data_IF_218687114345
#
_entry.id   IF_218687114345
#
_cell.length_a   1.000
_cell.length_b   1.000
_cell.length_c   1.000
_cell.angle_alpha   90.00
_cell.angle_beta   90.00
_cell.angle_gamma   90.00
#
_symmetry.space_group_name_H-M   'P 1'
#
loop_
_entity.id
_entity.type
_entity.pdbx_description
1 polymer ?
#
# COMPACT_ATOMS: atom_id res chain seq x y z
N UNK A 1 3.34 -8.94 -7.37
CA UNK A 1 3.29 -8.35 -8.66
C UNK A 1 4.59 -9.79 -8.92
N UNK A 2 4.70 -10.44 -9.81
CA UNK A 2 5.42 -11.79 -10.04
C UNK A 2 5.90 -10.91 -11.46
N UNK A 3 7.29 -10.44 -11.12
CA UNK A 3 8.09 -10.25 -12.25
C UNK A 3 9.05 -11.68 -12.97
N UNK A 4 8.98 -11.80 -13.74
CA UNK A 4 9.60 -12.85 -14.97
C UNK A 4 10.65 -12.23 -15.64
N UNK A 5 11.85 -13.07 -14.98
CA UNK A 5 13.30 -12.27 -15.21
C UNK A 5 13.80 -13.06 -16.20
N UNK A 6 14.29 -13.53 -17.09
CA UNK A 6 15.15 -14.18 -18.08
C UNK A 6 16.44 -14.22 -17.78
N UNK A 7 16.59 -15.59 -16.76
CA UNK A 7 17.82 -15.62 -15.64
C UNK A 7 18.88 -16.37 -16.32
N UNK A 8 20.06 -17.22 -16.02
CA UNK A 8 20.87 -18.23 -16.74
C UNK A 8 19.88 -19.67 -16.41
N UNK A 9 19.33 -19.58 -16.04
CA UNK A 9 18.55 -20.96 -15.18
C UNK A 9 17.21 -20.99 -16.48
N UNK A 10 16.66 -19.77 -16.97
CA UNK A 10 15.92 -19.99 -17.88
C UNK A 10 16.28 -21.08 -19.20
N UNK A 11 15.57 -21.99 -19.19
CA UNK A 11 15.13 -22.95 -20.62
C UNK A 11 14.32 -22.41 -21.92
N UNK A 12 15.19 -23.24 -22.98
CA UNK A 12 14.80 -22.96 -24.34
C UNK A 12 12.99 -22.73 -24.12
N UNK A 13 12.76 -24.25 -23.55
CA UNK A 13 11.39 -24.41 -23.22
C UNK A 13 10.37 -23.30 -22.83
N UNK A 14 11.22 -22.79 -21.83
CA UNK A 14 10.35 -21.58 -20.91
C UNK A 14 10.18 -20.25 -22.09
N UNK A 15 11.25 -20.17 -22.88
CA UNK A 15 11.34 -19.01 -23.90
C UNK A 15 10.08 -19.27 -24.94
N UNK A 16 10.39 -20.28 -25.47
CA UNK A 16 8.81 -20.69 -26.37
C UNK A 16 7.87 -20.73 -25.86
N UNK A 17 7.42 -20.92 -24.66
CA UNK A 17 6.04 -20.74 -23.94
C UNK A 17 5.77 -19.25 -23.66
N UNK A 18 6.85 -18.26 -23.09
CA UNK A 18 6.69 -16.94 -22.81
C UNK A 18 5.91 -16.15 -24.57
N UNK A 19 7.23 -16.68 -25.78
CA UNK A 19 6.64 -16.28 -26.90
C UNK A 19 5.09 -16.45 -27.41
N UNK A 20 4.65 -17.63 -27.01
CA UNK A 20 3.65 -18.44 -27.50
C UNK A 20 2.22 -17.74 -26.62
N UNK A 21 2.13 -16.99 -25.70
CA UNK A 21 1.82 -17.23 -24.29
C UNK A 21 1.78 -15.36 -24.84
N UNK A 22 2.52 -14.58 -25.19
CA UNK A 22 2.68 -12.96 -25.98
C UNK A 22 1.93 -12.99 -26.96
N UNK A 23 2.29 -14.20 -28.10
CA UNK A 23 1.69 -14.22 -29.52
C UNK A 23 0.09 -14.42 -29.41
N UNK A 24 -0.43 -15.23 -27.78
CA UNK A 24 -1.32 -15.29 -27.90
C UNK A 24 -2.18 -14.01 -27.39
N UNK A 25 -1.83 -13.49 -26.82
CA UNK A 25 -2.23 -11.90 -25.86
C UNK A 25 -2.43 -11.04 -26.89
N UNK A 26 -1.47 -10.76 -27.70
CA UNK A 26 -1.65 -10.02 -29.11
C UNK A 26 -2.65 -10.01 -30.09
N UNK A 27 -3.11 -11.58 -30.34
CA UNK A 27 -4.35 -12.13 -30.89
C UNK A 27 -5.43 -11.82 -30.14
N UNK A 28 -5.59 -11.31 -29.17
CA UNK A 28 -6.49 -11.38 -27.85
C UNK A 28 -7.40 -9.91 -28.41
N UNK A 29 -8.77 -9.69 -28.48
CA UNK A 29 -9.39 -8.45 -28.75
C UNK A 29 -9.26 -8.02 -27.24
N UNK A 30 -8.21 -6.77 -27.06
CA UNK A 30 -7.93 -6.14 -25.97
C UNK A 30 -9.32 -5.25 -25.66
N UNK A 31 -9.87 -5.05 -25.00
CA UNK A 31 -10.83 -4.35 -24.42
C UNK A 31 -10.37 -3.45 -23.51
N UNK A 32 -9.87 -1.84 -23.81
CA UNK A 32 -9.87 -1.04 -22.82
C UNK A 32 -10.75 -0.90 -22.07
N UNK A 33 -10.77 -1.42 -20.81
CA UNK A 33 -10.79 -0.86 -19.77
C UNK A 33 -11.07 0.59 -19.15
N UNK A 34 -12.28 1.25 -18.85
CA UNK A 34 -12.13 2.63 -18.51
C UNK A 34 -11.47 2.54 -17.06
N UNK A 35 -9.92 2.74 -16.91
CA UNK A 35 -9.28 3.16 -15.86
C UNK A 35 -9.92 4.38 -15.25
N UNK A 36 -10.52 4.46 -14.26
CA UNK A 36 -10.89 5.64 -13.28
C UNK A 36 -9.69 5.66 -13.09
N UNK A 37 -9.06 7.50 -13.23
CA UNK A 37 -8.30 7.81 -12.91
C UNK A 37 -7.65 7.64 -11.32
N UNK A 38 -6.71 7.48 -10.93
CA UNK A 38 -6.31 7.33 -9.41
C UNK A 38 -6.59 8.35 -8.59
N UNK A 39 -6.77 8.38 -7.37
CA UNK A 39 -6.66 9.59 -6.72
C UNK A 39 -5.09 9.55 -6.71
N UNK A 40 -4.90 10.76 -6.15
CA UNK A 40 -3.57 11.45 -5.50
C UNK A 40 -3.93 10.47 -3.69
N UNK A 41 -2.25 9.96 -3.73
CA UNK A 41 -1.64 8.98 -2.76
C UNK A 41 -2.19 10.56 -1.22
N UNK A 42 -2.32 9.96 -0.04
CA UNK A 42 -2.78 11.68 0.62
C UNK A 42 -1.31 11.87 1.32
N UNK A 43 -1.45 12.96 1.70
CA UNK A 43 -0.08 13.61 1.77
C UNK A 43 -0.32 14.01 3.02
N UNK A 44 0.16 13.60 4.69
CA UNK A 44 -0.55 14.28 6.22
C UNK A 44 1.15 14.87 6.53
N UNK A 45 1.01 16.02 7.39
CA UNK A 45 2.20 16.04 8.54
C UNK A 45 2.84 14.75 9.43
N UNK A 46 3.96 15.22 10.02
CA UNK A 46 4.51 14.62 11.12
C UNK A 46 4.15 15.13 12.05
N UNK A 47 3.83 14.76 13.22
CA UNK A 47 3.00 15.47 14.62
C UNK A 47 4.07 14.63 15.27
N UNK A 48 5.02 14.22 15.24
CA UNK A 48 6.05 13.15 16.23
C UNK A 48 7.51 12.59 15.09
N UNK A 49 8.28 12.68 15.28
CA UNK A 49 9.64 12.20 14.79
C UNK A 49 9.63 10.48 14.50
N UNK A 50 10.04 10.16 13.07
CA UNK A 50 9.54 8.79 12.64
C UNK A 50 10.06 7.97 14.03
N UNK A 51 11.21 8.10 14.44
CA UNK A 51 11.75 7.40 14.76
C UNK A 51 11.45 6.99 16.63
N UNK A 52 11.24 8.07 16.72
CA UNK A 52 10.22 8.14 18.67
C UNK A 52 8.66 7.48 18.37
N UNK A 53 8.27 7.75 16.61
CA UNK A 53 6.94 6.98 16.91
C UNK A 53 6.74 5.63 16.51
N UNK A 54 7.82 4.95 15.75
CA UNK A 54 8.27 3.31 16.07
C UNK A 54 8.70 2.77 17.07
N UNK A 55 9.17 3.52 18.45
CA UNK A 55 9.60 3.12 19.33
C UNK A 55 8.89 3.06 20.54
N UNK A 56 7.55 3.70 20.05
CA UNK A 56 6.79 4.33 20.97
C UNK A 56 5.61 2.86 21.43
N UNK A 57 5.17 3.32 22.26
CA UNK A 57 4.24 2.32 22.89
C UNK A 57 2.38 2.18 21.65
N UNK A 58 2.73 0.74 21.00
CA UNK A 58 1.70 1.36 20.04
C UNK A 58 0.48 0.40 20.69
N UNK A 59 -1.02 0.74 19.86
CA UNK A 59 -1.77 -0.03 19.64
C UNK A 59 -2.34 -0.05 18.17
N UNK A 60 -3.11 -1.24 17.87
CA UNK A 60 -3.82 -2.33 16.81
C UNK A 60 -5.20 -1.70 17.02
N UNK A 61 -5.54 -0.44 16.07
CA UNK A 61 -6.98 -0.29 16.41
C UNK A 61 -7.87 -0.46 14.59
N UNK A 62 -8.88 0.00 14.66
CA UNK A 62 -9.54 0.51 12.96
C UNK A 62 -9.10 1.54 12.51
N UNK A 63 -8.90 1.51 11.04
CA UNK A 63 -8.84 2.84 10.38
C UNK A 63 -9.79 3.53 10.80
N UNK A 64 -11.32 3.51 11.03
CA UNK A 64 -11.70 4.87 11.05
C UNK A 64 -11.74 5.40 12.59
N UNK A 65 -10.67 4.13 13.44
CA UNK A 65 -10.94 5.41 14.98
C UNK A 65 -9.43 5.37 14.77
N UNK A 66 -8.34 5.58 14.16
CA UNK A 66 -7.09 6.15 13.96
C UNK A 66 -7.33 7.17 12.91
N UNK A 67 -8.89 8.01 13.06
CA UNK A 67 -8.80 9.11 12.51
C UNK A 67 -7.96 10.30 14.00
N UNK A 68 -6.86 11.43 13.54
CA UNK A 68 -6.61 12.26 14.20
C UNK A 68 -5.41 11.84 15.23
N UNK A 69 -4.92 10.32 15.12
CA UNK A 69 -3.83 10.11 15.49
C UNK A 69 -2.68 9.74 15.15
N UNK A 70 -1.57 9.37 15.99
CA UNK A 70 0.02 9.48 15.02
C UNK A 70 -0.41 7.73 14.75
N UNK A 71 0.37 7.59 13.54
CA UNK A 71 0.95 6.50 12.88
C UNK A 71 1.76 5.65 13.42
N UNK A 72 1.97 4.41 13.84
CA UNK A 72 3.12 4.16 14.53
C UNK A 72 4.25 3.03 13.82
N UNK A 73 3.67 2.51 12.41
CA UNK A 73 4.54 1.65 11.50
C UNK A 73 3.66 2.25 10.46
N UNK A 74 4.81 1.92 9.54
CA UNK A 74 4.65 2.41 7.78
C UNK A 74 3.23 1.17 7.31
N UNK A 75 2.45 1.90 7.12
CA UNK A 75 1.16 1.37 6.14
C UNK A 75 1.76 1.55 4.60
N UNK A 76 1.58 0.58 4.04
CA UNK A 76 1.48 0.30 2.86
C UNK A 76 0.85 -0.78 2.40
N UNK A 77 0.53 -0.42 0.83
CA UNK A 77 -0.07 -1.79 0.13
C UNK A 77 1.00 -2.44 -0.64
N UNK A 78 1.31 -4.06 -0.92
CA UNK A 78 1.53 -4.25 -2.09
C UNK A 78 0.75 -5.34 -2.79
N UNK A 79 1.60 -5.08 -4.22
CA UNK A 79 1.44 -4.20 -4.95
C UNK A 79 1.35 -2.67 -5.39
N UNK A 80 1.81 -1.19 -5.39
CA UNK A 80 3.37 -1.35 -5.35
C UNK A 80 4.42 -1.04 -4.46
N UNK A 81 3.88 -1.23 -2.80
CA UNK A 81 4.80 -1.00 -2.36
C UNK A 81 4.83 0.53 -1.69
N UNK A 82 4.42 1.24 -2.25
CA UNK A 82 4.53 2.35 -1.74
C UNK A 82 3.94 2.89 -0.60
N UNK A 83 4.73 3.51 0.48
CA UNK A 83 4.29 4.02 1.54
C UNK A 83 3.09 5.02 1.85
N UNK A 84 1.94 4.86 2.47
CA UNK A 84 0.45 5.41 2.38
C UNK A 84 0.69 6.79 3.16
N UNK A 85 0.97 5.86 4.39
CA UNK A 85 1.15 6.06 5.99
C UNK A 85 3.17 6.09 6.38
N UNK A 86 3.67 7.33 7.13
CA UNK A 86 4.74 6.48 7.72
C UNK A 86 4.68 6.78 9.44
N UNK A 87 5.55 6.24 10.04
CA UNK A 87 5.50 6.72 11.50
C UNK A 87 5.82 7.94 11.85
N UNK A 88 4.83 8.70 12.78
CA UNK A 88 4.71 10.06 13.22
C UNK A 88 4.20 10.77 12.41
N UNK A 89 3.70 10.38 11.35
CA UNK A 89 2.18 11.33 10.39
C UNK A 89 1.40 10.76 11.10
N UNK A 90 0.26 11.84 11.25
CA UNK A 90 -1.20 12.14 11.28
C UNK A 90 -2.15 11.21 10.44
N UNK A 91 -2.80 10.41 11.24
CA UNK A 91 -4.16 9.66 10.12
C UNK A 91 -5.37 10.58 10.13
N UNK A 92 -5.51 11.23 8.98
CA UNK A 92 -6.52 11.70 8.57
C UNK A 92 -7.97 10.99 8.12
N UNK A 93 -8.86 11.61 7.30
CA UNK A 93 -9.89 11.35 6.41
C UNK A 93 -9.58 11.12 5.50
N UNK A 94 -8.56 11.50 4.51
CA UNK A 94 -8.00 11.38 3.19
C UNK A 94 -7.03 9.88 3.20
N UNK A 95 -6.71 9.78 3.97
CA UNK A 95 -5.64 7.80 4.23
C UNK A 95 -7.13 7.39 4.59
N UNK A 96 -8.01 7.18 5.57
CA UNK A 96 -9.12 6.19 5.90
C UNK A 96 -9.63 5.56 4.21
N UNK A 97 -10.66 7.14 3.79
CA UNK A 97 -10.66 7.06 2.47
C UNK A 97 -9.43 6.02 1.48
N UNK A 98 -8.58 6.54 1.19
CA UNK A 98 -7.59 5.98 0.40
C UNK A 98 -7.43 4.45 0.88
N UNK A 99 -7.23 3.65 2.08
CA UNK A 99 -7.52 2.95 2.42
C UNK A 99 -8.23 2.04 2.17
N UNK A 100 -9.39 2.25 2.29
CA UNK A 100 -11.06 1.58 2.01
C UNK A 100 -11.34 0.92 0.66
N UNK A 101 -10.69 2.68 -0.67
CA UNK A 101 -10.88 2.56 -1.78
C UNK A 101 -9.64 1.62 -2.54
N UNK A 102 -8.24 1.91 -1.76
CA UNK A 102 -7.62 0.89 -2.73
C UNK A 102 -6.28 -0.24 -1.88
N UNK A 103 -7.22 -0.79 -0.76
CA UNK A 103 -6.55 -1.70 0.16
C UNK A 103 -7.63 -1.90 0.77
N UNK A 104 -6.85 -3.52 1.62
CA UNK A 104 -7.84 -4.22 2.21
C UNK A 104 -7.27 -4.24 3.43
N UNK A 105 -6.59 -2.89 3.93
CA UNK A 105 -6.07 -2.93 5.05
C UNK A 105 -7.39 -2.04 6.46
N UNK A 106 -7.87 -2.77 6.91
CA UNK A 106 -9.27 -2.51 8.15
C UNK A 106 -8.65 -1.98 9.34
N UNK A 107 -7.30 -2.18 9.69
CA UNK A 107 -6.44 -1.89 10.82
C UNK A 107 -5.07 -1.29 10.84
N UNK A 108 -4.94 -0.06 11.79
CA UNK A 108 -3.65 0.69 11.64
C UNK A 108 -3.02 0.72 12.76
N UNK A 109 -1.59 0.35 13.19
CA UNK A 109 -0.79 0.90 14.65
C UNK A 109 -0.96 2.35 14.67
N UNK A 110 -0.90 2.74 16.14
CA UNK A 110 -0.94 4.14 16.00
C UNK A 110 -0.27 3.73 17.36
N UNK A 111 0.31 5.55 18.33
CA UNK A 111 1.11 5.28 19.05
C UNK A 111 -0.14 5.73 20.20
N UNK A 112 0.29 5.04 21.51
CA UNK A 112 -0.82 4.81 22.39
C UNK A 112 -0.89 5.86 23.41
N UNK A 113 -0.21 6.44 23.76
CA UNK A 113 -0.17 7.95 24.14
C UNK A 113 -1.32 8.90 23.84
N UNK A 114 -1.88 8.84 22.31
CA UNK A 114 -2.87 9.52 22.36
C UNK A 114 -4.12 8.73 21.90
N UNK A 115 -3.86 7.46 23.01
CA UNK A 115 -5.42 6.99 23.22
C UNK A 115 -6.27 7.64 24.68
N UNK A 116 -5.28 7.95 25.52
CA UNK A 116 -5.32 8.42 26.99
C UNK A 116 -5.45 9.75 27.32
N UNK A 117 -5.76 10.67 26.31
CA UNK A 117 -5.63 11.99 26.25
C UNK A 117 -7.28 12.60 25.90
N UNK A 118 -8.00 11.50 26.89
CA UNK A 118 -9.64 11.97 27.27
C UNK A 118 -9.99 12.19 28.37
#
# INVERSE_FOLDING_TARGET
MYKRQITASTTKKDLELIDRAITDISKSEYRPQVIKKPRPMPHTGFEMSMKDAFFSDSVMISAEASIGKICAEVVNSCPPCCPIVLPGQIIDNSVVEYLKEYTDIEKIVVVSSDINSK
#
